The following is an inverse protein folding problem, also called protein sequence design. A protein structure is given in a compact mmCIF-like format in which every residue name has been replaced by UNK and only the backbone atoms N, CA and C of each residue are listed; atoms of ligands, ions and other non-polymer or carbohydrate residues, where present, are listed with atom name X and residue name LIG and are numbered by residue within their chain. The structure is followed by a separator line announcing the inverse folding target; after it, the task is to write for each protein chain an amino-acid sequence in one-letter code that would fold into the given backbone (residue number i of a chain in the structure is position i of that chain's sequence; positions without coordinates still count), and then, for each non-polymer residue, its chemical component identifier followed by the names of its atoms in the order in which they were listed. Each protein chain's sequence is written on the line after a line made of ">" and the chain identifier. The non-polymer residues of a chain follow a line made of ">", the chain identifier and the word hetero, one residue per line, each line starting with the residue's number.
data_IF_916197052534
#
_entry.id   IF_916197052534
#
_cell.length_a   1.000
_cell.length_b   1.000
_cell.length_c   1.000
_cell.angle_alpha   90.00
_cell.angle_beta   90.00
_cell.angle_gamma   90.00
#
_symmetry.space_group_name_H-M   'P 1'
#
loop_
_entity.id
_entity.type
_entity.pdbx_description
1 polymer ?
#
# COMPACT_ATOMS: atom_id res chain seq x y z
N UNK A 1 19.98 -0.64 -3.97
CA UNK A 1 19.77 0.76 -3.58
C UNK A 1 18.38 0.95 -2.81
N UNK A 2 18.29 1.37 -0.86
CA UNK A 2 17.21 1.05 -0.34
C UNK A 2 16.12 2.04 -0.76
N UNK A 3 15.41 1.51 -0.37
CA UNK A 3 13.68 2.10 -0.87
C UNK A 3 13.06 2.55 0.17
N UNK A 4 13.35 2.72 1.78
CA UNK A 4 12.96 2.90 2.87
C UNK A 4 12.24 4.24 3.61
N UNK A 5 13.13 5.55 2.09
CA UNK A 5 12.18 6.39 1.97
C UNK A 5 10.94 6.80 0.48
N UNK A 6 10.37 5.39 0.36
CA UNK A 6 9.44 5.65 -0.52
C UNK A 6 8.08 5.27 -0.42
N UNK A 7 7.33 5.17 -1.32
CA UNK A 7 5.63 5.02 -0.94
C UNK A 7 6.17 3.22 -1.46
N UNK A 8 7.00 2.70 -1.91
CA UNK A 8 7.09 1.26 -2.97
C UNK A 8 5.93 -0.02 -2.36
N UNK A 9 6.09 -0.02 -1.31
CA UNK A 9 5.43 -0.66 -0.35
C UNK A 9 4.53 -0.60 -0.05
N UNK A 10 3.63 0.49 0.06
CA UNK A 10 2.48 1.04 -0.61
C UNK A 10 1.73 0.75 -2.00
N UNK A 11 2.50 1.05 -2.57
CA UNK A 11 2.11 1.07 -4.28
C UNK A 11 2.05 -0.68 -4.35
N UNK A 12 3.24 -1.51 -3.89
CA UNK A 12 3.17 -3.02 -4.18
C UNK A 12 1.64 -3.48 -3.52
N UNK A 13 1.44 -2.87 -2.34
CA UNK A 13 0.67 -3.75 -1.77
C UNK A 13 -1.02 -3.10 -2.59
N UNK A 14 -1.19 -1.86 -2.60
CA UNK A 14 -2.41 -1.62 -3.32
C UNK A 14 -2.44 -2.46 -4.82
N UNK A 15 -1.16 -2.06 -5.62
CA UNK A 15 -1.20 -2.65 -6.94
C UNK A 15 -1.77 -4.19 -6.59
N UNK A 16 -1.04 -5.04 -6.18
CA UNK A 16 -1.61 -6.46 -5.92
C UNK A 16 -3.31 -6.98 -5.77
N UNK A 17 -3.90 -5.87 -4.42
CA UNK A 17 -5.14 -5.56 -4.18
C UNK A 17 -5.80 -5.35 -5.29
N UNK A 18 -5.96 -4.61 -5.97
CA UNK A 18 -6.51 -3.71 -7.53
C UNK A 18 -6.30 -4.91 -9.04
N UNK A 19 -5.31 -5.65 -8.54
CA UNK A 19 -5.19 -6.49 -9.74
C UNK A 19 -6.56 -7.76 -9.37
N UNK A 20 -6.29 -8.37 -8.10
CA UNK A 20 -6.73 -9.44 -7.22
C UNK A 20 -8.02 -8.89 -7.50
N UNK A 21 -9.07 -7.99 -7.37
CA UNK A 21 -9.96 -7.34 -7.60
C UNK A 21 -10.38 -7.50 -8.59
N UNK A 22 -9.75 -6.81 -9.87
CA UNK A 22 -9.81 -7.11 -11.76
C UNK A 22 -10.03 -8.06 -11.94
N UNK A 23 -9.14 -9.31 -10.95
CA UNK A 23 -9.44 -10.28 -11.58
C UNK A 23 -10.11 -11.49 -11.73
N UNK A 24 -10.61 -10.85 -10.12
CA UNK A 24 -12.43 -11.32 -9.80
C UNK A 24 -13.33 -10.80 -10.03
N UNK A 25 -13.25 -9.62 -11.20
CA UNK A 25 -14.70 -8.59 -11.21
C UNK A 25 -15.60 -9.61 -12.11
N UNK A 26 -14.66 -10.47 -13.35
CA UNK A 26 -15.98 -11.47 -13.83
C UNK A 26 -16.85 -12.34 -12.99
N UNK A 27 -15.95 -13.19 -11.76
CA UNK A 27 -15.98 -14.31 -10.98
C UNK A 27 -15.40 -13.91 -9.77
N UNK A 28 -15.71 -14.57 -8.44
CA UNK A 28 -15.06 -14.51 -7.35
C UNK A 28 -14.38 -15.83 -7.38
N UNK A 29 -13.14 -15.90 -7.34
CA UNK A 29 -11.86 -16.68 -7.67
C UNK A 29 -11.29 -16.80 -6.91
N UNK A 30 -10.25 -15.50 -6.52
CA UNK A 30 -9.38 -15.81 -5.78
C UNK A 30 -9.88 -15.03 -3.80
N UNK A 31 -10.06 -15.70 -3.15
CA UNK A 31 -11.10 -15.68 -1.60
C UNK A 31 -9.71 -14.91 -0.73
N UNK A 32 -8.46 -15.37 -1.09
CA UNK A 32 -7.42 -14.97 0.09
C UNK A 32 -6.41 -14.76 -0.67
N UNK A 33 -5.38 -14.07 -0.17
CA UNK A 33 -3.79 -13.74 -0.52
C UNK A 33 -2.80 -13.66 0.62
N UNK A 34 -1.54 -14.20 0.66
CA UNK A 34 -0.92 -14.35 1.51
C UNK A 34 -0.02 -13.56 1.17
N UNK A 35 0.42 -12.37 2.07
CA UNK A 35 1.52 -11.84 1.76
C UNK A 35 2.38 -11.17 2.38
N UNK A 36 3.84 -11.33 1.84
CA UNK A 36 5.15 -11.33 2.92
C UNK A 36 5.24 -9.63 3.25
N UNK A 37 6.37 -9.64 4.06
CA UNK A 37 7.11 -8.08 4.48
C UNK A 37 7.60 -7.52 3.38
N UNK A 38 6.86 -6.48 2.13
CA UNK A 38 6.82 -5.95 1.53
C UNK A 38 7.82 -5.11 1.89
N UNK A 39 9.21 -5.03 1.04
CA UNK A 39 9.99 -4.67 0.64
C UNK A 39 11.12 -4.27 1.76
N UNK A 40 11.05 -5.38 3.05
CA UNK A 40 11.88 -5.37 4.26
C UNK A 40 12.87 -5.78 3.81
N UNK A 41 13.62 -7.04 2.95
CA UNK A 41 14.70 -7.63 3.44
C UNK A 41 15.36 -6.68 2.65
N UNK A 42 15.84 -6.80 1.15
CA UNK A 42 16.65 -6.37 -0.08
C UNK A 42 16.29 -4.62 -0.20
N UNK A 43 15.50 -4.59 0.11
CA UNK A 43 14.27 -2.94 -0.11
C UNK A 43 14.99 -2.50 1.35
N UNK A 44 15.17 -3.01 2.66
CA UNK A 44 15.57 -2.49 3.31
C UNK A 44 14.42 -1.25 4.18
N UNK A 45 13.63 -1.54 4.08
CA UNK A 45 12.09 -0.88 5.09
C UNK A 45 12.55 -1.38 6.36
N UNK A 46 12.24 -0.87 7.33
CA UNK A 46 12.19 -1.11 8.50
C UNK A 46 10.66 -2.41 8.68
N UNK A 47 10.47 -3.24 9.52
CA UNK A 47 9.50 -3.53 9.12
C UNK A 47 8.28 -3.17 9.88
N UNK A 48 8.07 -2.09 10.74
CA UNK A 48 7.32 -1.81 11.01
C UNK A 48 6.67 -0.30 10.47
N UNK A 49 7.34 0.43 9.28
CA UNK A 49 6.95 0.91 8.42
C UNK A 49 6.83 0.04 7.20
N UNK A 50 6.77 -1.00 6.86
CA UNK A 50 6.56 -1.58 5.82
C UNK A 50 4.96 -2.57 6.12
N UNK A 51 4.69 -2.30 7.37
CA UNK A 51 3.76 -2.84 7.76
C UNK A 51 2.14 -1.40 7.97
N UNK A 52 3.02 -0.60 8.15
CA UNK A 52 2.15 0.79 8.31
C UNK A 52 1.86 1.37 6.57
N UNK A 53 2.52 0.92 5.67
CA UNK A 53 2.45 1.16 4.34
C UNK A 53 1.41 0.58 3.91
N UNK A 54 1.52 -1.04 3.93
CA UNK A 54 0.71 -2.19 3.84
C UNK A 54 -0.57 -1.67 4.47
N UNK A 55 -0.80 -1.88 5.50
CA UNK A 55 -1.84 -0.91 6.18
C UNK A 55 -2.85 -0.06 5.56
N UNK A 56 -2.11 1.04 5.24
CA UNK A 56 -2.40 2.43 4.59
C UNK A 56 -2.81 1.99 3.03
N UNK A 57 -2.40 1.10 2.00
CA UNK A 57 -3.12 0.59 1.04
C UNK A 57 -4.22 -0.25 0.85
N UNK A 58 -3.92 -1.13 2.00
CA UNK A 58 -5.21 -2.06 2.37
C UNK A 58 -6.21 -1.18 2.71
N UNK A 59 -6.66 0.12 3.69
CA UNK A 59 -7.72 0.97 4.13
C UNK A 59 -8.07 1.76 2.77
N UNK A 60 -6.96 2.12 1.92
CA UNK A 60 -7.57 2.53 0.82
C UNK A 60 -8.32 1.69 -0.18
N UNK A 61 -8.21 0.08 -0.44
CA UNK A 61 -8.69 -0.78 -0.98
C UNK A 61 -10.09 -0.59 -0.35
N UNK A 62 -10.15 -0.53 0.72
CA UNK A 62 -11.41 -1.02 1.71
C UNK A 62 -12.46 -0.01 1.40
N UNK A 63 -11.83 0.99 1.16
CA UNK A 63 -12.45 2.18 1.63
C UNK A 63 -11.97 3.40 0.54
N UNK A 64 -12.04 3.68 -0.77
CA UNK A 64 -11.67 4.32 -2.02
C UNK A 64 -12.37 5.47 -1.44
N UNK A 65 -11.20 6.89 -2.06
CA UNK A 65 -12.09 7.84 -2.07
C UNK A 65 -12.90 8.13 -3.38
N UNK A 66 -14.22 8.96 -3.20
CA UNK A 66 -15.26 9.04 -4.36
C UNK A 66 -14.52 10.37 -5.00
N UNK A 67 -13.72 11.26 -4.29
CA UNK A 67 -13.28 12.05 -5.33
C UNK A 67 -11.57 12.43 -4.68
N UNK A 68 -10.63 12.94 -5.77
CA UNK A 68 -9.34 12.92 -4.67
C UNK A 68 -9.06 14.27 -5.23
N UNK A 69 -8.87 15.21 -4.41
CA UNK A 69 -8.73 16.55 -4.50
C UNK A 69 -7.36 16.85 -4.02
N UNK A 70 -7.03 18.05 -4.38
CA UNK A 70 -5.53 18.26 -4.06
C UNK A 70 -5.33 18.03 -2.32
N UNK A 71 -5.95 19.02 -1.39
CA UNK A 71 -5.49 18.60 -0.18
C UNK A 71 -5.38 17.37 0.44
N UNK A 72 -6.50 16.63 -0.29
CA UNK A 72 -6.46 14.71 -0.02
C UNK A 72 -5.24 14.05 -0.27
N UNK A 73 -5.09 14.39 -1.92
CA UNK A 73 -3.68 13.76 -2.39
C UNK A 73 -2.19 14.22 -1.85
N UNK A 74 -2.27 15.39 -0.89
CA UNK A 74 -1.14 15.76 -0.45
C UNK A 74 -1.37 15.57 1.02
N UNK A 75 -2.15 15.44 1.48
CA UNK A 75 -2.42 14.58 3.26
C UNK A 75 -1.97 13.12 3.01
N UNK A 76 -2.62 11.83 1.71
CA UNK A 76 -2.40 10.98 1.57
C UNK A 76 -1.05 10.78 1.07
N UNK A 77 -0.20 11.95 0.74
CA UNK A 77 1.33 11.27 0.08
C UNK A 77 2.24 11.86 1.06
N UNK A 78 1.35 12.32 2.02
CA UNK A 78 2.23 12.92 3.12
C UNK A 78 2.38 11.79 4.57
N UNK A 79 0.98 11.16 4.32
CA UNK A 79 0.75 9.79 5.26
C UNK A 79 1.63 8.90 4.81
N UNK A 80 1.91 8.35 3.39
CA UNK A 80 2.73 6.91 3.10
C UNK A 80 4.15 7.83 3.27
N UNK A 81 4.76 8.54 2.87
CA UNK A 81 6.15 9.24 2.84
C UNK A 81 6.89 9.58 3.90
N UNK A 82 5.82 10.00 4.68
CA UNK A 82 6.30 10.88 5.95
C UNK A 82 6.25 9.47 6.97
N UNK A 83 6.52 8.34 7.33
CA UNK A 83 6.44 7.30 8.63
C UNK A 83 7.11 8.08 9.41
N UNK A 84 6.55 8.81 10.29
CA UNK A 84 7.57 9.30 11.70
C UNK A 84 8.96 8.11 12.02
N UNK A 85 9.78 8.55 11.15
CA UNK A 85 11.01 8.55 11.72
C UNK A 85 11.51 9.35 13.27
N UNK A 86 10.82 8.70 14.07
CA UNK A 86 10.83 8.96 15.44
C UNK A 86 12.45 7.84 16.13
#
# INVERSE_FOLDING_TARGET
>A
MPIDRTENVYLAMKAMLEAVQAFNAPHSRIQTVVCPGLGTAIGRVPVDEAARQMELAYRYYKTPPQAITWPYAAARNRSIIAGDFA
#
